data_IF_388414916645
#
_entry.id   IF_388414916645
#
_cell.length_a   1.000
_cell.length_b   1.000
_cell.length_c   1.000
_cell.angle_alpha   90.00
_cell.angle_beta   90.00
_cell.angle_gamma   90.00
#
_symmetry.space_group_name_H-M   'P 1'
#
loop_
_entity.id
_entity.type
_entity.pdbx_description
1 polymer ?
#
# COMPACT_ATOMS: atom_id res chain seq x y z
N UNK A 1 0.41 18.21 12.42
CA UNK A 1 0.06 18.97 11.10
C UNK A 1 0.57 19.47 10.22
N UNK A 2 1.88 19.97 9.99
CA UNK A 2 2.79 20.41 9.22
C UNK A 2 3.46 18.87 8.74
N UNK A 3 3.45 17.64 9.30
CA UNK A 3 4.22 16.47 9.08
C UNK A 3 3.18 15.79 7.73
N UNK A 4 1.67 16.19 8.15
CA UNK A 4 1.02 16.16 7.24
C UNK A 4 0.85 16.54 5.98
N UNK A 5 0.80 17.56 5.91
CA UNK A 5 1.15 18.56 4.52
C UNK A 5 2.59 18.18 3.89
N UNK A 6 3.24 18.34 4.11
CA UNK A 6 4.80 17.47 4.06
C UNK A 6 4.45 16.30 3.15
N UNK A 7 3.71 15.47 3.72
CA UNK A 7 3.13 14.10 2.95
C UNK A 7 2.35 14.16 2.37
N UNK A 8 1.45 15.14 1.91
CA UNK A 8 0.17 14.94 1.57
C UNK A 8 0.36 14.18 -0.04
N UNK A 9 1.38 14.80 -1.03
CA UNK A 9 1.04 14.11 -2.22
C UNK A 9 1.75 12.48 -2.72
N UNK A 10 2.75 11.99 -1.42
CA UNK A 10 2.79 10.77 -1.35
C UNK A 10 1.46 10.50 -0.77
N UNK A 11 0.81 10.81 -0.12
CA UNK A 11 -0.30 9.82 0.19
C UNK A 11 -1.27 9.70 -1.08
N UNK A 12 -1.48 10.92 -1.19
CA UNK A 12 -2.64 10.74 -2.87
C UNK A 12 -2.43 9.88 -3.48
N UNK A 13 -0.83 9.92 -4.14
CA UNK A 13 -0.23 8.65 -4.84
C UNK A 13 -0.71 7.92 -4.77
N UNK A 14 -0.45 7.35 -2.96
CA UNK A 14 -0.70 5.74 -2.68
C UNK A 14 -2.39 5.37 -2.58
N UNK A 15 -2.99 6.29 -2.06
CA UNK A 15 -4.62 6.40 -2.02
C UNK A 15 -5.08 6.21 -3.80
N UNK A 16 -4.63 7.01 -4.37
CA UNK A 16 -4.74 6.90 -6.09
C UNK A 16 -4.31 5.91 -7.04
N UNK A 17 -3.59 4.72 -6.49
CA UNK A 17 -3.20 3.02 -6.65
C UNK A 17 -4.30 2.80 -6.42
N UNK A 18 -4.86 2.56 -5.18
CA UNK A 18 -6.00 1.94 -4.42
C UNK A 18 -7.56 1.76 -5.02
N UNK A 19 -7.60 3.37 -5.05
CA UNK A 19 -8.83 3.95 -5.39
C UNK A 19 -8.71 3.47 -7.28
N UNK A 20 -7.76 3.56 -7.96
CA UNK A 20 -7.90 3.70 -9.34
C UNK A 20 -8.16 5.23 -9.81
N UNK A 21 -8.84 6.31 -9.03
CA UNK A 21 -9.12 7.56 -9.40
C UNK A 21 -8.17 8.69 -8.46
N UNK A 22 -7.75 9.50 -9.17
CA UNK A 22 -6.80 10.52 -8.05
C UNK A 22 -7.70 11.61 -7.68
N UNK A 23 -9.34 11.74 -8.41
CA UNK A 23 -10.13 12.59 -7.33
C UNK A 23 -10.47 12.20 -6.21
N UNK A 24 -10.80 10.67 -6.05
CA UNK A 24 -11.19 9.60 -4.65
C UNK A 24 -9.92 9.48 -4.12
N UNK A 25 -8.70 9.79 -4.68
CA UNK A 25 -7.62 9.34 -3.87
C UNK A 25 -7.26 11.07 -2.56
N UNK A 26 -7.45 12.38 -3.49
CA UNK A 26 -7.88 13.66 -2.63
C UNK A 26 -8.92 13.32 -1.51
N UNK A 27 -9.71 12.71 -1.89
CA UNK A 27 -11.35 12.83 -0.59
C UNK A 27 -11.04 11.91 0.71
N UNK A 28 -10.28 10.57 -0.21
CA UNK A 28 -9.68 9.81 1.24
C UNK A 28 -8.41 10.43 1.98
N UNK A 29 -7.58 11.30 1.14
CA UNK A 29 -6.57 12.05 2.37
C UNK A 29 -6.88 12.75 2.72
N UNK A 30 -8.42 13.91 2.41
CA UNK A 30 -9.01 14.81 3.21
C UNK A 30 -9.22 14.20 4.20
N UNK A 31 -10.50 13.02 4.50
CA UNK A 31 -10.84 12.62 5.26
C UNK A 31 -10.17 11.80 6.60
N UNK A 32 -8.72 10.75 5.74
CA UNK A 32 -8.11 10.88 6.76
C UNK A 32 -7.16 11.82 7.81
N UNK A 33 -6.93 13.44 7.24
CA UNK A 33 -7.08 14.79 7.71
C UNK A 33 -7.32 14.79 8.86
N UNK A 34 -8.91 14.94 8.58
CA UNK A 34 -9.75 14.83 9.86
C UNK A 34 -9.97 13.83 11.08
N UNK A 35 -9.66 12.67 10.75
CA UNK A 35 -9.62 11.76 11.72
C UNK A 35 -8.13 11.74 12.37
N UNK A 36 -7.60 12.29 11.48
CA UNK A 36 -5.82 12.43 12.24
C UNK A 36 -5.89 13.49 13.50
N UNK A 37 -6.71 14.54 12.64
CA UNK A 37 -7.15 15.51 13.84
C UNK A 37 -7.72 15.26 15.03
N UNK A 38 -8.53 14.33 14.50
CA UNK A 38 -9.57 13.82 16.34
C UNK A 38 -9.05 13.19 17.22
N UNK A 39 -8.12 12.48 16.44
CA UNK A 39 -7.61 11.15 17.56
C UNK A 39 -6.88 12.13 18.31
N UNK A 40 -6.86 11.63 19.72
CA UNK A 40 -6.19 11.80 21.04
C UNK A 40 -4.60 11.96 20.56
N UNK A 41 -3.85 12.88 21.16
CA UNK A 41 -2.51 13.61 20.89
C UNK A 41 -1.63 12.08 22.06
N UNK A 42 -1.83 11.56 21.29
CA UNK A 42 -0.62 10.15 21.99
C UNK A 42 0.74 10.92 21.52
N UNK A 43 1.46 10.74 22.30
CA UNK A 43 3.12 11.35 22.27
C UNK A 43 3.44 10.32 21.34
N UNK A 44 3.63 10.15 20.32
CA UNK A 44 3.95 8.76 19.78
C UNK A 44 5.53 10.15 19.11
N UNK A 45 6.63 8.92 18.94
CA UNK A 45 7.81 9.32 17.62
C UNK A 45 7.26 9.68 16.09
N UNK A 46 8.25 10.69 15.64
CA UNK A 46 8.36 11.16 14.70
C UNK A 46 8.09 9.99 13.74
N UNK A 47 8.59 8.79 13.78
CA UNK A 47 8.30 7.65 12.89
C UNK A 47 7.25 6.72 13.17
N UNK A 48 6.81 7.13 14.15
CA UNK A 48 5.58 6.37 14.69
C UNK A 48 4.08 6.88 13.67
N UNK A 49 4.36 8.28 14.06
CA UNK A 49 3.22 9.18 13.91
C UNK A 49 3.08 8.82 12.37
N UNK A 50 4.40 9.32 11.48
CA UNK A 50 3.89 8.90 9.75
C UNK A 50 3.54 7.65 9.50
N UNK A 51 3.89 6.45 10.39
CA UNK A 51 3.37 5.11 9.74
C UNK A 51 1.73 5.28 10.35
N UNK A 52 1.22 5.79 11.57
CA UNK A 52 0.18 5.44 12.09
C UNK A 52 -0.68 7.02 10.60
N UNK A 53 0.02 8.07 10.52
CA UNK A 53 -0.98 8.41 8.92
C UNK A 53 -0.78 7.48 7.51
N UNK A 54 -0.09 7.33 6.70
CA UNK A 54 0.01 6.18 5.58
C UNK A 54 -0.76 5.23 5.90
N UNK A 55 -0.69 4.46 7.25
CA UNK A 55 -1.77 3.30 7.61
C UNK A 55 -3.46 3.88 7.36
N UNK A 56 -3.30 5.10 8.25
CA UNK A 56 -5.09 5.49 7.31
C UNK A 56 -5.38 5.95 6.70
N UNK A 57 -4.56 6.72 6.21
CA UNK A 57 -4.73 7.10 4.42
C UNK A 57 -5.06 5.61 3.75
N UNK A 58 -4.17 3.98 3.90
CA UNK A 58 -4.48 3.55 3.11
C UNK A 58 -5.71 2.65 3.24
N UNK A 59 -5.83 2.63 4.93
CA UNK A 59 -7.17 2.05 5.36
C UNK A 59 -8.37 2.65 4.69
N UNK A 60 -8.86 3.81 4.66
CA UNK A 60 -9.33 4.35 3.71
C UNK A 60 -9.72 4.38 2.70
N UNK A 61 -8.65 4.31 2.08
CA UNK A 61 -8.20 4.30 0.56
C UNK A 61 -9.55 2.84 0.25
N UNK A 62 -8.88 1.98 1.00
CA UNK A 62 -8.80 0.43 0.81
C UNK A 62 -10.69 -0.18 0.80
N UNK A 63 -11.12 1.05 2.14
CA UNK A 63 -12.85 1.43 2.43
C UNK A 63 -13.69 1.85 1.16
N UNK A 64 -12.71 2.70 0.82
CA UNK A 64 -13.48 3.52 -0.63
C UNK A 64 -13.19 2.67 -1.63
N UNK A 65 -12.73 1.67 -2.14
CA UNK A 65 -12.53 0.51 -2.89
C UNK A 65 -13.79 -0.74 -2.98
N UNK A 66 -13.63 -1.09 -1.82
CA UNK A 66 -14.59 -1.93 -1.69
C UNK A 66 -15.90 -1.89 -1.65
N UNK A 67 -16.18 -0.49 -1.18
CA UNK A 67 -17.44 0.31 -1.13
C UNK A 67 -17.66 0.18 -2.55
N UNK A 68 -16.89 0.58 -3.54
CA UNK A 68 -17.32 1.09 -5.11
C UNK A 68 -17.34 -0.32 -5.52
N UNK A 69 -16.58 -1.16 -5.33
CA UNK A 69 -16.82 -2.59 -5.59
C UNK A 69 -17.68 -3.23 -5.44
N UNK A 70 -18.69 -2.92 -4.26
CA UNK A 70 -19.89 -3.44 -4.07
C UNK A 70 -21.06 -2.62 -4.25
N UNK A 71 -20.87 -1.41 -4.64
CA UNK A 71 -22.04 -0.69 -5.66
C UNK A 71 -21.97 -1.10 -6.85
N UNK A 72 -20.95 -1.67 -7.61
CA UNK A 72 -20.61 -2.05 -9.10
C UNK A 72 -21.57 -2.97 -8.73
N UNK A 73 -21.40 -4.29 -8.12
CA UNK A 73 -22.41 -5.27 -8.36
C UNK A 73 -23.04 -5.55 -8.12
N UNK A 74 -23.98 -4.41 -7.50
CA UNK A 74 -25.83 -4.20 -7.02
C UNK A 74 -25.69 -3.25 -8.01
N UNK A 75 -25.26 -2.40 -8.90
CA UNK A 75 -25.29 -1.42 -9.93
C UNK A 75 -25.12 -2.06 -11.54
N UNK A 76 -24.54 -3.05 -11.74
CA UNK A 76 -24.67 -3.77 -13.09
C UNK A 76 -25.95 -4.61 -13.51
N UNK A 77 -26.99 -3.46 -13.18
CA UNK A 77 -28.23 -3.68 -14.38
C UNK A 77 -28.20 -2.83 -14.99
N UNK A 78 -27.77 -1.41 -15.50
CA UNK A 78 -27.84 -0.62 -16.18
C UNK A 78 -26.34 0.36 -16.86
N UNK A 79 -26.50 0.55 -17.89
CA UNK A 79 -25.22 1.01 -18.84
C UNK A 79 -24.72 1.76 -19.10
N UNK A 80 -23.49 1.78 -19.67
CA UNK A 80 -22.28 3.05 -20.05
C UNK A 80 -21.70 3.50 -19.49
N UNK A 81 -20.43 3.38 -20.03
CA UNK A 81 -19.37 5.30 -20.53
C UNK A 81 -18.68 5.71 -19.75
N UNK A 82 -17.18 5.77 -19.60
CA UNK A 82 -16.67 6.62 -20.16
C UNK A 82 -15.30 6.80 -19.76
N UNK A 83 -13.99 6.67 -20.48
CA UNK A 83 -13.05 7.08 -20.59
C UNK A 83 -12.33 7.27 -19.53
N UNK A 84 -11.24 6.65 -19.37
CA UNK A 84 -10.05 6.80 -18.35
C UNK A 84 -8.96 7.41 -18.79
N UNK A 85 -8.33 8.63 -19.49
CA UNK A 85 -7.59 9.46 -19.86
C UNK A 85 -5.97 9.14 -18.81
N UNK A 86 -5.46 8.72 -19.35
CA UNK A 86 -3.81 7.78 -18.55
C UNK A 86 -3.13 8.98 -19.32
N UNK A 87 -3.05 9.82 -17.95
CA UNK A 87 -2.06 10.95 -17.91
C UNK A 87 -1.17 10.29 -16.95
N UNK A 88 0.02 9.63 -17.20
CA UNK A 88 1.37 9.60 -16.44
C UNK A 88 2.51 9.40 -17.95
N UNK A 89 2.99 10.37 -18.23
CA UNK A 89 4.21 10.92 -19.06
C UNK A 89 5.86 10.16 -17.65
N UNK A 90 5.23 8.74 -17.45
CA UNK A 90 6.54 8.08 -17.49
C UNK A 90 7.26 8.03 -18.49
N UNK A 91 8.41 8.69 -18.94
CA UNK A 91 9.13 7.77 -19.56
C UNK A 91 9.96 6.51 -19.71
N UNK A 92 9.86 6.22 -20.81
CA UNK A 92 9.77 4.27 -21.25
C UNK A 92 11.32 4.08 -20.55
N UNK A 93 12.15 4.83 -20.02
CA UNK A 93 13.11 4.11 -19.39
C UNK A 93 12.82 4.17 -18.18
N UNK A 94 12.07 4.80 -17.53
CA UNK A 94 12.00 4.92 -15.77
C UNK A 94 10.68 3.72 -15.74
N UNK A 95 9.92 3.59 -16.98
CA UNK A 95 8.80 2.15 -16.97
C UNK A 95 9.83 1.44 -16.96
N UNK A 96 10.55 0.87 -17.59
CA UNK A 96 10.92 -0.49 -17.62
C UNK A 96 11.78 -0.84 -16.09
N UNK A 97 12.76 0.37 -15.66
CA UNK A 97 13.42 -0.06 -14.26
C UNK A 97 12.29 -0.23 -13.28
N UNK A 98 11.20 0.46 -13.48
CA UNK A 98 10.07 0.14 -12.62
C UNK A 98 9.13 -1.52 -12.67
N UNK A 99 9.03 -1.82 -14.00
CA UNK A 99 8.70 -2.78 -14.30
C UNK A 99 9.55 -3.81 -13.20
N UNK A 100 11.11 -4.23 -14.09
CA UNK A 100 11.98 -5.28 -13.81
C UNK A 100 12.08 -4.91 -11.81
N UNK A 101 12.15 -3.99 -11.67
CA UNK A 101 12.12 -4.13 -9.79
C UNK A 101 10.69 -4.62 -9.28
N UNK A 102 9.75 -4.78 -9.74
CA UNK A 102 8.47 -5.16 -9.73
C UNK A 102 8.35 -6.64 -9.60
N UNK A 103 9.38 -7.10 -11.14
CA UNK A 103 9.54 -8.73 -11.40
C UNK A 103 10.33 -9.14 -10.13
N UNK A 104 11.61 -8.60 -9.74
CA UNK A 104 12.47 -9.43 -8.64
C UNK A 104 11.85 -9.29 -6.80
N UNK A 105 10.63 -8.06 -7.27
CA UNK A 105 10.05 -8.40 -5.69
C UNK A 105 9.18 -9.62 -5.87
N UNK A 106 8.78 -9.66 -7.24
CA UNK A 106 7.62 -10.84 -6.97
C UNK A 106 8.24 -12.48 -6.81
N UNK A 107 9.66 -12.34 -7.58
CA UNK A 107 10.16 -13.34 -7.69
C UNK A 107 10.91 -14.23 -5.98
N UNK A 108 11.05 -12.92 -5.52
CA UNK A 108 11.80 -12.75 -3.64
C UNK A 108 10.64 -13.17 -2.79
N UNK A 109 9.72 -12.78 -3.20
CA UNK A 109 8.44 -12.86 -2.43
C UNK A 109 7.69 -14.53 -2.53
N UNK A 110 8.45 -14.46 -3.68
CA UNK A 110 8.04 -16.40 -4.67
C UNK A 110 8.53 -17.53 -3.43
N UNK A 111 10.24 -16.88 -3.14
CA UNK A 111 10.94 -18.08 -2.56
C UNK A 111 10.47 -17.97 -0.73
N UNK A 112 9.83 -17.46 -0.47
CA UNK A 112 9.31 -17.10 0.85
C UNK A 112 8.15 -18.45 1.65
N UNK A 113 8.13 -19.26 2.83
CA UNK A 113 7.14 -19.71 3.24
C UNK A 113 5.72 -19.09 2.76
N UNK A 114 4.83 -19.80 2.60
CA UNK A 114 3.30 -19.26 1.84
C UNK A 114 2.72 -18.64 2.78
N UNK A 115 3.13 -19.02 4.29
CA UNK A 115 2.22 -18.18 5.55
C UNK A 115 3.10 -16.60 5.37
N UNK A 116 3.86 -16.57 5.12
CA UNK A 116 4.56 -15.30 5.15
C UNK A 116 4.95 -14.63 4.19
N UNK A 117 4.66 -14.77 2.95
CA UNK A 117 4.24 -14.15 2.18
C UNK A 117 2.85 -14.31 1.72
N UNK A 118 2.12 -14.50 2.40
CA UNK A 118 0.55 -14.29 2.57
C UNK A 118 -0.13 -13.16 3.63
N UNK A 119 0.76 -13.64 5.09
CA UNK A 119 0.74 -12.31 6.04
C UNK A 119 1.39 -10.86 5.51
N UNK A 120 2.68 -10.91 4.09
CA UNK A 120 2.66 -9.48 3.94
C UNK A 120 2.13 -9.10 2.62
N UNK A 121 1.38 -10.19 1.83
CA UNK A 121 0.33 -9.43 0.67
C UNK A 121 -0.62 -9.31 1.58
N UNK A 122 -1.56 -9.64 2.53
CA UNK A 122 -2.43 -8.83 3.31
C UNK A 122 -2.17 -7.93 3.60
N UNK A 123 -1.08 -7.60 4.50
CA UNK A 123 -0.60 -6.33 5.19
C UNK A 123 -0.47 -4.78 4.37
N UNK A 124 0.35 -5.69 3.01
CA UNK A 124 1.20 -4.41 1.94
C UNK A 124 0.15 -3.78 0.91
N UNK A 125 -0.41 -4.83 0.20
CA UNK A 125 -1.19 -5.00 -0.61
C UNK A 125 -2.35 -4.76 -0.16
N UNK A 126 -3.25 -5.34 0.88
CA UNK A 126 -4.68 -5.02 0.91
C UNK A 126 -4.98 -4.30 2.16
N UNK A 127 -3.86 -4.33 3.05
CA UNK A 127 -3.71 -3.32 4.31
C UNK A 127 -4.43 -3.93 5.25
N UNK A 128 -4.73 -5.20 5.58
CA UNK A 128 -5.30 -5.92 6.64
C UNK A 128 -4.42 -5.47 7.73
N UNK A 129 -4.98 -5.18 8.86
CA UNK A 129 -4.51 -4.93 10.26
C UNK A 129 -3.63 -6.44 10.69
N UNK A 130 -2.49 -6.23 11.19
CA UNK A 130 -1.72 -7.64 11.46
C UNK A 130 -2.61 -8.35 12.71
N UNK A 131 -3.46 -8.20 13.48
CA UNK A 131 -4.68 -8.40 14.46
C UNK A 131 -5.69 -9.50 13.21
N UNK A 132 -5.82 -9.00 12.91
CA UNK A 132 -6.92 -9.88 11.76
C UNK A 132 -6.17 -11.12 10.89
N UNK A 133 -5.36 -10.63 10.61
CA UNK A 133 -3.91 -11.47 9.46
C UNK A 133 -3.90 -12.78 10.91
N UNK A 134 -3.31 -12.85 12.08
CA UNK A 134 -3.10 -13.56 13.17
C UNK A 134 -4.41 -13.99 13.48
N UNK A 135 -5.54 -13.35 13.60
CA UNK A 135 -6.73 -14.30 13.46
C UNK A 135 -6.92 -15.54 12.70
N UNK A 136 -6.84 -14.83 11.46
CA UNK A 136 -7.02 -15.74 9.82
C UNK A 136 -6.02 -17.04 10.04
N UNK A 137 -5.07 -16.59 9.97
CA UNK A 137 -3.52 -17.53 10.41
C UNK A 137 -3.64 -18.72 11.33
N UNK A 138 -4.41 -18.39 12.86
CA UNK A 138 -4.45 -18.99 13.77
C UNK A 138 -2.96 -18.65 14.40
N UNK A 139 -2.32 -17.68 14.39
CA UNK A 139 -0.95 -17.20 15.06
C UNK A 139 -1.16 -16.30 16.53
N UNK A 140 -0.20 -15.99 16.97
CA UNK A 140 0.28 -14.43 17.30
C UNK A 140 0.12 -13.30 16.55
N UNK A 141 -0.11 -11.89 16.74
CA UNK A 141 -0.02 -10.82 16.32
C UNK A 141 1.23 -10.72 16.15
N UNK A 142 2.26 -11.15 16.81
CA UNK A 142 3.55 -10.73 16.85
C UNK A 142 4.51 -11.42 16.20
N UNK A 143 3.76 -13.33 15.79
CA UNK A 143 4.47 -13.82 15.24
C UNK A 143 4.19 -12.93 13.34
N UNK A 144 2.44 -12.37 12.84
CA UNK A 144 2.28 -11.90 11.85
C UNK A 144 3.71 -10.69 11.75
N UNK A 145 4.00 -10.20 12.50
CA UNK A 145 4.93 -8.74 12.65
C UNK A 145 6.20 -9.41 12.49
N UNK A 146 6.62 -10.48 12.85
CA UNK A 146 7.82 -11.20 12.57
C UNK A 146 7.75 -11.31 10.83
N UNK A 147 6.94 -12.11 10.82
CA UNK A 147 6.56 -12.75 8.81
C UNK A 147 6.76 -11.71 8.22
N UNK A 148 5.76 -10.47 8.39
CA UNK A 148 6.28 -8.91 7.31
C UNK A 148 7.40 -8.32 7.61
N UNK A 149 8.22 -8.43 8.65
CA UNK A 149 9.70 -8.21 8.86
C UNK A 149 10.81 -8.56 8.11
N UNK A 150 10.64 -9.74 8.25
CA UNK A 150 11.03 -11.17 7.25
C UNK A 150 11.32 -10.77 6.27
N UNK A 151 9.80 -11.05 5.26
CA UNK A 151 9.64 -10.57 4.12
C UNK A 151 10.19 -9.14 3.97
N UNK A 152 9.99 -8.10 3.78
CA UNK A 152 10.70 -6.99 3.96
C UNK A 152 11.86 -7.14 3.98
N UNK A 153 12.55 -8.05 4.45
CA UNK A 153 14.13 -7.94 4.86
C UNK A 153 14.39 -9.16 3.48
N UNK A 154 13.82 -9.56 2.90
CA UNK A 154 14.03 -10.39 2.22
C UNK A 154 13.96 -9.74 0.15
N UNK A 155 12.97 -9.36 0.58
CA UNK A 155 12.86 -8.41 -0.90
C UNK A 155 13.95 -7.34 -1.27
N UNK A 156 14.20 -6.65 0.09
CA UNK A 156 15.34 -5.63 0.32
C UNK A 156 16.50 -6.17 -0.27
N UNK A 157 17.15 -7.35 0.38
CA UNK A 157 18.35 -7.46 -0.23
C UNK A 157 18.10 -8.72 -1.38
N UNK A 158 17.21 -8.94 -1.57
CA UNK A 158 16.89 -9.13 -3.43
C UNK A 158 17.49 -8.13 -4.47
N UNK A 159 16.65 -6.68 -4.27
CA UNK A 159 16.56 -6.00 -4.78
C UNK A 159 18.24 -5.03 -4.89
N UNK A 160 18.96 -5.12 -3.30
CA UNK A 160 20.19 -4.70 -3.38
C UNK A 160 21.42 -5.58 -4.14
N UNK A 161 20.81 -6.70 -3.85
CA UNK A 161 22.22 -7.86 -4.65
C UNK A 161 22.32 -7.46 -6.38
N UNK A 162 21.08 -7.23 -6.74
CA UNK A 162 20.70 -7.34 -8.42
C UNK A 162 21.84 -5.75 -8.38
N UNK A 163 21.41 -5.18 -7.74
CA UNK A 163 21.88 -3.67 -8.44
C UNK A 163 23.39 -3.29 -7.87
N UNK A 164 24.16 -4.22 -7.03
CA UNK A 164 25.68 -4.26 -7.19
C UNK A 164 25.94 -5.21 -8.22
N UNK A 165 25.10 -6.22 -8.61
CA UNK A 165 25.55 -6.96 -10.07
C UNK A 165 25.92 -6.05 -11.02
N UNK A 166 25.07 -5.25 -11.21
CA UNK A 166 24.98 -4.51 -12.87
C UNK A 166 26.18 -3.35 -12.56
N UNK A 167 26.39 -2.78 -11.16
CA UNK A 167 27.13 -1.84 -11.12
C UNK A 167 29.28 -2.45 -11.17
N UNK A 168 29.10 -4.01 -11.37
CA UNK A 168 30.39 -4.66 -11.22
C UNK A 168 30.22 -5.05 -13.06
N UNK A 169 29.41 -5.03 -13.55
CA UNK A 169 29.53 -5.73 -14.69
C UNK A 169 29.43 -4.16 -15.88
#
# INVERSE_FOLDING_TARGET
MQTFIDHRSMMVKIAARITGCHSRAEDVVQDAFFRLQSAPLIKLSFKAQLSYMFQTVRNLAIDHYRKQALELRHSSSEEEGLNVEQHDSASPETLHLHQETLEMVAVALGQLPERTRYAFEMYRIHGKPQKEIAVELGVSPTLVNFMIRDALIHCRKSVSAERELRKSA
#
